data_IF_661590183821
#
_entry.id   IF_661590183821
#
_cell.length_a   1.000
_cell.length_b   1.000
_cell.length_c   1.000
_cell.angle_alpha   90.00
_cell.angle_beta   90.00
_cell.angle_gamma   90.00
#
_symmetry.space_group_name_H-M   'P 1'
#
loop_
_entity.id
_entity.type
_entity.pdbx_description
1 polymer ?
#
# COMPACT_ATOMS: atom_id res chain seq x y z
N UNK A 1 51.75 9.24 -60.61
CA UNK A 1 51.31 10.07 -59.31
C UNK A 1 49.81 9.29 -59.12
N UNK A 2 49.87 8.42 -58.35
CA UNK A 2 48.27 7.37 -57.98
C UNK A 2 47.78 8.25 -56.99
N UNK A 3 46.35 8.51 -57.41
CA UNK A 3 45.34 8.84 -57.03
C UNK A 3 43.67 7.74 -56.73
N UNK A 4 43.94 7.00 -56.13
CA UNK A 4 42.32 6.23 -56.13
C UNK A 4 41.56 7.03 -55.25
N UNK A 5 40.05 7.50 -55.48
CA UNK A 5 38.86 5.89 -55.37
C UNK A 5 37.50 6.97 -55.67
N UNK A 6 36.92 5.70 -55.71
CA UNK A 6 35.43 5.41 -55.60
C UNK A 6 34.28 6.29 -55.10
N UNK A 7 33.10 6.58 -56.29
CA UNK A 7 32.17 6.64 -55.47
C UNK A 7 31.51 6.13 -54.84
N UNK A 8 29.78 7.03 -54.39
CA UNK A 8 29.01 6.28 -53.71
C UNK A 8 27.64 6.47 -54.94
N UNK A 9 26.80 5.37 -55.03
CA UNK A 9 25.37 6.08 -55.85
C UNK A 9 24.46 5.92 -54.52
N UNK A 10 23.36 7.53 -54.92
CA UNK A 10 22.03 7.09 -54.12
C UNK A 10 21.20 6.08 -54.48
N UNK A 11 20.58 5.54 -53.91
CA UNK A 11 19.09 4.99 -54.09
C UNK A 11 18.06 4.35 -52.71
N UNK A 12 17.15 4.69 -52.38
CA UNK A 12 16.72 4.87 -51.11
C UNK A 12 15.44 5.65 -50.89
N UNK A 13 14.03 5.59 -51.34
CA UNK A 13 13.50 6.49 -50.44
C UNK A 13 12.78 5.62 -48.97
N UNK A 14 13.04 5.93 -47.97
CA UNK A 14 12.56 5.53 -46.83
C UNK A 14 11.46 6.59 -46.43
N UNK A 15 10.25 5.42 -46.37
CA UNK A 15 9.88 5.99 -45.32
C UNK A 15 9.79 6.17 -43.92
N UNK A 16 8.70 6.96 -43.54
CA UNK A 16 9.54 7.14 -41.76
C UNK A 16 8.60 6.21 -41.02
N UNK A 17 9.31 5.30 -40.57
CA UNK A 17 9.20 4.35 -39.89
C UNK A 17 7.98 5.12 -38.66
N UNK A 18 6.76 4.70 -38.59
CA UNK A 18 6.21 5.28 -37.52
C UNK A 18 6.56 4.36 -36.05
N UNK A 19 7.70 5.23 -35.20
CA UNK A 19 8.24 4.21 -34.01
C UNK A 19 7.52 4.52 -33.35
N UNK A 20 5.95 4.61 -32.76
CA UNK A 20 5.11 5.15 -32.07
C UNK A 20 5.16 3.55 -31.35
N UNK A 21 6.13 3.15 -30.39
CA UNK A 21 5.95 2.16 -29.67
C UNK A 21 4.42 2.82 -28.84
N UNK A 22 4.11 1.61 -29.18
CA UNK A 22 2.48 1.57 -28.77
C UNK A 22 3.18 1.10 -27.04
N UNK A 23 3.39 1.92 -26.17
CA UNK A 23 3.41 1.60 -25.35
C UNK A 23 1.90 1.47 -24.13
N UNK A 24 1.73 0.18 -24.10
CA UNK A 24 0.06 -0.27 -23.84
C UNK A 24 1.00 -0.86 -22.37
N UNK A 25 -0.06 0.12 -21.15
CA UNK A 25 0.74 0.30 -20.15
C UNK A 25 0.75 -1.48 -20.27
N UNK A 26 1.40 -2.29 -19.16
CA UNK A 26 1.47 -3.64 -18.54
C UNK A 26 0.53 -3.94 -18.13
N UNK A 27 -0.06 -5.22 -18.37
CA UNK A 27 -1.13 -6.26 -18.21
C UNK A 27 -1.28 -6.09 -16.77
N UNK A 28 -2.34 -5.46 -16.40
CA UNK A 28 -2.12 -5.48 -14.51
C UNK A 28 -2.58 -6.86 -13.96
N UNK A 29 -1.89 -6.92 -13.47
CA UNK A 29 -1.73 -8.52 -12.47
C UNK A 29 -2.43 -8.72 -11.40
N UNK A 30 -3.38 -9.50 -10.95
CA UNK A 30 -4.03 -9.91 -9.59
C UNK A 30 -3.44 -10.82 -9.45
N UNK A 31 -4.09 -10.70 -8.16
CA UNK A 31 -3.42 -11.75 -7.23
C UNK A 31 -4.63 -12.77 -7.14
N UNK A 32 -3.88 -13.87 -7.22
CA UNK A 32 -4.69 -15.30 -7.29
C UNK A 32 -4.97 -15.94 -6.01
N UNK A 33 -3.97 -15.72 -4.66
CA UNK A 33 -4.08 -15.85 -3.50
C UNK A 33 -4.84 -15.43 -2.46
N UNK A 34 -5.83 -16.14 -1.59
CA UNK A 34 -6.78 -16.16 -1.01
C UNK A 34 -6.32 -15.89 0.75
N UNK A 35 -4.76 -15.11 0.91
CA UNK A 35 -4.67 -15.37 2.40
C UNK A 35 -4.05 -13.58 2.64
N UNK A 36 -3.93 -13.07 3.91
CA UNK A 36 -3.58 -11.81 4.40
C UNK A 36 -2.86 -12.15 5.07
N UNK A 37 -1.54 -11.16 5.20
CA UNK A 37 0.02 -11.34 6.11
C UNK A 37 -0.44 -9.97 6.57
N UNK A 38 -0.56 -10.04 8.46
CA UNK A 38 -0.15 -8.86 9.28
C UNK A 38 1.21 -9.28 9.58
N UNK A 39 2.47 -8.25 8.66
CA UNK A 39 3.50 -8.18 9.49
C UNK A 39 3.82 -7.13 10.13
N UNK A 40 4.52 -7.52 11.18
CA UNK A 40 5.08 -6.81 12.21
C UNK A 40 6.96 -6.80 12.87
N UNK A 41 7.23 -6.86 11.81
CA UNK A 41 8.41 -6.86 11.52
C UNK A 41 9.15 -5.26 11.62
N UNK A 42 10.44 -5.12 11.24
CA UNK A 42 11.02 -3.92 10.98
C UNK A 42 10.53 -2.94 12.53
N UNK A 43 10.62 -3.46 13.60
CA UNK A 43 10.54 -3.03 15.12
C UNK A 43 9.02 -2.30 15.20
N UNK A 44 8.20 -3.15 13.55
CA UNK A 44 6.81 -3.10 13.98
C UNK A 44 6.14 -4.36 15.57
N UNK A 45 4.77 -3.76 15.91
CA UNK A 45 4.20 -4.09 17.13
C UNK A 45 3.47 -5.55 16.95
N UNK A 46 3.66 -6.43 17.43
CA UNK A 46 3.34 -7.68 17.68
C UNK A 46 1.15 -7.11 18.22
N UNK A 47 0.47 -7.47 17.81
CA UNK A 47 -0.62 -6.91 18.66
C UNK A 47 -0.19 -7.74 19.97
N UNK A 48 -0.95 -6.88 20.99
CA UNK A 48 -1.13 -7.35 21.99
C UNK A 48 -1.48 -8.56 22.02
N UNK A 49 -1.68 -9.22 23.31
CA UNK A 49 -2.48 -10.57 23.45
C UNK A 49 -4.12 -10.37 23.80
N UNK A 50 -4.04 -9.21 23.97
CA UNK A 50 -5.68 -8.38 23.78
C UNK A 50 -5.60 -6.57 24.43
N UNK A 51 -6.86 -5.95 23.63
CA UNK A 51 -6.81 -4.71 23.58
C UNK A 51 -5.89 -3.77 22.46
N UNK A 52 -5.66 -2.58 23.30
CA UNK A 52 -5.21 -1.63 22.19
C UNK A 52 -3.79 -2.01 21.55
N UNK A 53 -3.84 -2.09 20.36
CA UNK A 53 -2.80 -2.55 19.76
C UNK A 53 -3.07 -4.22 18.89
N UNK A 54 -3.95 -4.20 19.46
CA UNK A 54 -4.00 -5.78 19.18
C UNK A 54 -4.59 -5.91 18.04
N UNK A 55 -4.45 -6.94 17.01
CA UNK A 55 -5.11 -7.55 15.64
C UNK A 55 -5.97 -8.69 15.72
N UNK A 56 -6.43 -9.49 16.71
CA UNK A 56 -6.52 -10.69 16.50
C UNK A 56 -8.79 -10.31 16.52
N UNK A 57 -8.88 -9.13 16.35
CA UNK A 57 -10.55 -9.44 16.04
C UNK A 57 -10.55 -8.75 14.37
N UNK A 58 -9.37 -8.48 13.73
CA UNK A 58 -9.19 -7.92 12.44
C UNK A 58 -9.35 -9.15 11.81
N UNK A 59 -8.29 -9.81 12.71
CA UNK A 59 -7.93 -11.67 11.40
C UNK A 59 -8.96 -12.52 11.86
N UNK A 60 -9.49 -12.49 12.91
CA UNK A 60 -10.81 -13.43 13.09
C UNK A 60 -12.29 -12.77 12.28
N UNK A 61 -12.04 -11.81 12.04
CA UNK A 61 -13.18 -11.10 11.24
C UNK A 61 -13.27 -11.56 9.92
N UNK A 62 -11.68 -11.56 9.32
CA UNK A 62 -11.32 -12.00 8.11
C UNK A 62 -11.72 -12.98 7.60
N UNK A 63 -11.17 -14.39 8.22
CA UNK A 63 -11.47 -15.46 7.93
C UNK A 63 -12.62 -15.99 8.25
N UNK A 64 -13.77 -15.25 9.40
CA UNK A 64 -15.43 -15.82 8.89
C UNK A 64 -15.68 -14.97 7.62
N UNK A 65 -15.18 -13.34 7.56
CA UNK A 65 -16.14 -12.58 6.52
C UNK A 65 -15.88 -13.60 5.29
N UNK A 66 -13.97 -14.12 4.94
CA UNK A 66 -13.89 -14.68 3.61
C UNK A 66 -13.60 -16.16 3.34
N UNK A 67 -13.39 -16.37 4.50
CA UNK A 67 -12.50 -17.47 4.95
C UNK A 67 -11.26 -17.97 4.35
N UNK A 68 -10.47 -16.82 4.30
CA UNK A 68 -9.00 -16.45 4.06
C UNK A 68 -8.05 -16.69 5.28
N UNK A 69 -7.32 -17.46 5.26
CA UNK A 69 -6.00 -18.11 6.01
C UNK A 69 -5.48 -16.17 6.15
N UNK A 70 -5.28 -15.88 7.71
CA UNK A 70 -4.24 -15.13 8.28
C UNK A 70 -3.33 -15.61 9.05
N UNK A 71 -1.90 -14.58 8.79
CA UNK A 71 -0.75 -14.46 9.04
C UNK A 71 -0.17 -13.98 9.64
N UNK A 72 -0.02 -13.92 11.28
CA UNK A 72 0.73 -12.80 11.81
C UNK A 72 2.49 -13.47 11.83
N UNK A 73 3.45 -12.54 11.52
CA UNK A 73 5.02 -12.84 11.77
C UNK A 73 5.76 -11.49 11.58
N UNK A 74 6.61 -11.69 11.68
CA UNK A 74 7.86 -10.42 12.43
C UNK A 74 8.75 -11.10 10.73
N UNK A 75 8.38 -11.99 10.16
CA UNK A 75 9.39 -12.29 8.14
C UNK A 75 8.37 -12.13 6.91
N UNK A 76 8.84 -11.53 6.31
CA UNK A 76 8.21 -11.45 5.05
C UNK A 76 7.52 -12.57 4.53
N UNK A 77 8.56 -13.61 4.14
CA UNK A 77 8.95 -15.26 3.67
C UNK A 77 8.72 -14.82 2.47
N UNK A 78 7.59 -15.37 1.72
CA UNK A 78 7.50 -15.49 0.57
C UNK A 78 6.01 -14.87 -0.13
N UNK A 79 6.04 -13.19 -0.22
CA UNK A 79 5.27 -12.41 0.19
C UNK A 79 4.12 -12.34 -0.90
N UNK A 80 4.86 -12.93 -2.39
CA UNK A 80 3.99 -13.55 -3.47
C UNK A 80 2.86 -14.16 -3.02
N UNK A 81 3.00 -15.39 -2.18
CA UNK A 81 1.59 -15.74 -1.44
C UNK A 81 0.26 -15.31 -0.91
N UNK A 82 0.78 -14.03 -0.97
CA UNK A 82 -0.64 -12.85 0.05
C UNK A 82 -1.44 -12.48 -0.93
N UNK A 83 -2.67 -11.89 -0.76
CA UNK A 83 -3.29 -11.19 -1.30
C UNK A 83 -2.74 -9.60 -1.12
N UNK A 84 -2.85 -9.47 0.41
CA UNK A 84 -2.62 -8.32 0.91
C UNK A 84 -1.38 -8.61 2.06
N UNK A 85 -0.87 -7.76 2.31
CA UNK A 85 -0.01 -7.77 3.55
C UNK A 85 -0.12 -6.24 4.15
N UNK A 86 -0.62 -6.54 5.01
CA UNK A 86 -0.75 -5.25 6.13
C UNK A 86 0.40 -4.70 6.95
N UNK A 87 1.03 -4.23 7.00
CA UNK A 87 2.53 -4.18 7.70
C UNK A 87 2.23 -3.11 9.26
N UNK A 88 2.17 -3.63 9.86
CA UNK A 88 1.64 -2.90 11.53
C UNK A 88 2.76 -1.90 12.02
N UNK A 89 2.88 -0.84 11.67
CA UNK A 89 3.96 0.12 12.42
C UNK A 89 4.94 0.58 12.30
N UNK A 90 5.64 0.02 10.90
CA UNK A 90 7.23 -0.81 10.87
C UNK A 90 8.03 0.89 11.36
N UNK A 91 8.82 0.49 12.18
CA UNK A 91 9.95 1.91 12.59
C UNK A 91 9.83 1.99 13.86
N UNK A 92 9.02 1.63 14.91
CA UNK A 92 8.43 1.17 16.21
C UNK A 92 10.18 0.90 17.02
N UNK A 93 10.96 -0.20 16.57
CA UNK A 93 12.07 -0.41 17.74
C UNK A 93 13.14 -0.70 16.88
N UNK A 94 13.63 0.07 15.62
CA UNK A 94 14.75 0.04 14.59
C UNK A 94 14.91 -0.92 13.75
N UNK A 95 15.62 -0.57 12.76
CA UNK A 95 15.69 -1.65 11.21
C UNK A 95 14.67 -1.17 10.22
N UNK A 96 15.45 -0.36 8.77
CA UNK A 96 14.99 -0.83 7.60
C UNK A 96 14.82 -1.38 7.20
N UNK A 97 13.71 -1.50 5.90
CA UNK A 97 13.34 -2.61 4.89
C UNK A 97 14.86 -2.75 3.87
N UNK A 98 15.67 -3.78 4.18
CA UNK A 98 16.59 -4.26 3.14
C UNK A 98 16.54 -3.77 1.48
N UNK A 99 17.08 -4.09 0.50
CA UNK A 99 16.88 -4.17 -1.09
C UNK A 99 16.25 -5.01 -1.07
N UNK A 100 16.39 -6.34 -0.64
CA UNK A 100 15.99 -7.41 -1.39
C UNK A 100 14.73 -7.66 -0.72
N UNK A 101 14.47 -6.98 0.43
CA UNK A 101 13.00 -7.15 0.82
C UNK A 101 12.15 -6.30 0.18
N UNK A 102 12.93 -5.18 -0.46
CA UNK A 102 11.88 -4.36 -0.88
C UNK A 102 11.55 -5.01 -2.15
N UNK A 103 12.54 -5.36 -3.44
CA UNK A 103 12.44 -6.23 -4.14
C UNK A 103 11.48 -7.30 -4.32
N UNK A 104 11.41 -8.30 -3.47
CA UNK A 104 10.02 -9.29 -3.27
C UNK A 104 9.24 -8.65 -2.82
N UNK A 105 8.90 -7.62 -2.54
CA UNK A 105 7.61 -7.03 -2.38
C UNK A 105 6.93 -6.06 -3.75
N UNK A 106 8.04 -5.76 -4.48
CA UNK A 106 7.64 -5.28 -5.56
C UNK A 106 7.06 -6.77 -6.77
N UNK A 107 7.72 -7.48 -6.49
CA UNK A 107 7.65 -8.76 -7.45
C UNK A 107 6.37 -9.32 -6.95
N UNK A 108 6.07 -8.91 -5.35
CA UNK A 108 4.50 -9.33 -5.13
C UNK A 108 3.65 -8.44 -5.63
N UNK A 109 3.52 -7.05 -5.56
CA UNK A 109 3.42 -6.28 -6.56
C UNK A 109 2.71 -6.21 -7.71
N UNK A 110 3.82 -6.79 -8.46
CA UNK A 110 3.73 -7.39 -9.91
C UNK A 110 2.60 -8.17 -10.02
N UNK A 111 2.34 -9.23 -8.87
CA UNK A 111 1.35 -9.95 -9.20
C UNK A 111 -0.06 -9.73 -8.57
N UNK A 112 -0.11 -8.52 -8.28
CA UNK A 112 -1.58 -7.64 -7.64
C UNK A 112 -1.71 -7.89 -6.25
N UNK A 113 -0.31 -7.76 -5.38
CA UNK A 113 -0.70 -8.11 -4.04
C UNK A 113 -0.37 -6.70 -3.88
N UNK A 114 -1.59 -6.37 -2.78
CA UNK A 114 -1.74 -4.93 -2.58
C UNK A 114 -0.96 -4.68 -0.94
N UNK A 115 0.23 -4.04 -0.93
CA UNK A 115 1.15 -3.77 0.75
C UNK A 115 0.29 -2.27 1.51
N UNK A 116 -0.39 -2.69 2.33
CA UNK A 116 -0.69 -1.44 2.90
C UNK A 116 0.14 -1.23 4.70
N UNK A 117 0.62 -0.04 4.86
CA UNK A 117 1.55 0.25 5.76
C UNK A 117 0.56 1.38 6.62
N UNK A 118 0.49 0.65 7.80
CA UNK A 118 -0.15 1.14 9.09
C UNK A 118 1.13 2.19 10.09
N UNK A 119 0.63 3.33 10.47
CA UNK A 119 1.27 4.16 11.34
C UNK A 119 0.74 4.21 12.44
N UNK A 120 1.19 4.45 13.55
CA UNK A 120 0.58 5.27 14.70
C UNK A 120 0.96 6.66 15.19
N UNK A 121 0.37 6.91 16.32
CA UNK A 121 1.24 8.59 16.68
C UNK A 121 2.44 8.58 17.22
N UNK A 122 3.08 7.32 17.43
CA UNK A 122 4.53 7.65 17.99
C UNK A 122 5.33 6.98 16.81
N UNK A 123 4.72 7.17 15.59
CA UNK A 123 6.08 6.58 14.26
C UNK A 123 5.53 7.53 13.02
N UNK A 124 4.42 8.70 13.73
CA UNK A 124 4.64 9.95 12.51
C UNK A 124 5.55 10.67 11.66
N UNK A 125 6.76 10.27 11.81
CA UNK A 125 7.99 11.17 11.68
C UNK A 125 8.25 10.06 10.79
N UNK A 126 7.74 8.89 10.57
CA UNK A 126 7.76 7.89 9.34
C UNK A 126 8.80 7.02 8.79
N UNK A 127 10.27 7.00 9.37
CA UNK A 127 11.68 7.07 8.54
C UNK A 127 11.44 5.67 8.36
N UNK A 128 11.02 4.63 8.66
CA UNK A 128 10.70 3.45 8.10
C UNK A 128 10.16 3.04 6.95
N UNK A 129 8.76 3.47 7.88
CA UNK A 129 6.99 3.52 6.74
C UNK A 129 7.76 4.39 5.67
N UNK A 130 8.38 5.56 5.92
CA UNK A 130 8.14 6.64 4.10
C UNK A 130 9.80 6.20 3.35
N UNK A 131 10.57 5.61 3.92
CA UNK A 131 11.43 4.73 3.43
C UNK A 131 10.73 3.63 2.79
N UNK A 132 10.09 2.65 2.94
CA UNK A 132 9.41 1.95 2.22
C UNK A 132 8.50 1.76 1.34
N UNK A 133 7.36 3.01 1.69
CA UNK A 133 6.71 3.91 0.46
C UNK A 133 7.81 4.73 -0.55
N UNK A 134 8.65 5.45 -0.45
CA UNK A 134 9.54 5.75 -1.25
C UNK A 134 10.14 4.61 -2.04
N UNK A 135 10.48 3.64 -1.53
CA UNK A 135 11.32 2.49 -1.79
C UNK A 135 10.17 1.51 -2.95
N UNK A 136 9.40 1.76 -2.89
CA UNK A 136 7.84 1.29 -3.57
C UNK A 136 7.72 2.26 -5.00
N UNK A 137 7.94 3.15 -4.87
CA UNK A 137 7.67 4.42 -5.62
C UNK A 137 6.28 5.22 -5.40
N UNK A 138 5.77 5.27 -4.20
CA UNK A 138 4.54 5.47 -4.16
C UNK A 138 4.80 6.90 -3.68
N UNK A 139 4.19 8.30 -4.21
CA UNK A 139 4.61 9.71 -3.82
C UNK A 139 3.75 9.80 -2.94
N UNK A 140 3.68 9.55 -1.68
CA UNK A 140 3.36 9.78 -0.39
C UNK A 140 4.01 9.71 0.91
N UNK A 141 3.76 10.22 1.97
CA UNK A 141 4.55 9.58 3.03
C UNK A 141 4.00 10.64 4.28
N UNK A 142 4.21 9.76 5.52
CA UNK A 142 4.03 10.47 6.92
C UNK A 142 4.81 12.25 6.90
N UNK A 143 4.21 12.93 7.98
CA UNK A 143 4.79 14.12 7.60
C UNK A 143 4.84 14.70 9.17
N UNK A 144 4.98 13.84 10.39
CA UNK A 144 5.22 14.13 11.47
C UNK A 144 4.17 14.85 12.58
N UNK A 145 2.99 15.15 11.80
CA UNK A 145 1.80 15.32 12.63
C UNK A 145 0.85 14.56 13.11
N UNK A 146 0.17 14.90 14.15
CA UNK A 146 -0.79 13.97 14.41
C UNK A 146 -1.73 14.96 14.97
N UNK A 147 -3.22 14.42 14.74
CA UNK A 147 -4.20 14.52 14.72
C UNK A 147 -4.76 14.65 16.00
N UNK A 148 -4.71 15.43 17.22
CA UNK A 148 -4.64 15.14 18.60
C UNK A 148 -6.18 14.44 19.06
N UNK A 149 -6.80 13.06 19.49
CA UNK A 149 -7.99 13.10 19.69
C UNK A 149 -8.83 12.51 18.52
N UNK A 150 -9.91 11.45 19.63
CA UNK A 150 -10.21 10.56 18.41
C UNK A 150 -11.44 11.26 17.46
N UNK A 151 -11.42 10.96 16.14
CA UNK A 151 -11.86 11.55 15.12
C UNK A 151 -12.79 10.48 14.13
N UNK A 152 -13.75 11.04 14.10
CA UNK A 152 -14.88 10.25 12.95
C UNK A 152 -14.19 10.85 11.64
N UNK A 153 -13.66 10.63 10.66
CA UNK A 153 -13.06 11.21 9.21
C UNK A 153 -13.57 10.62 8.09
N UNK A 154 -13.91 12.00 6.96
CA UNK A 154 -14.80 11.38 5.55
C UNK A 154 -14.30 10.22 5.00
N UNK A 155 -14.37 9.44 4.54
CA UNK A 155 -13.86 8.97 3.45
C UNK A 155 -13.81 9.34 2.01
N UNK A 156 -12.51 9.41 1.28
CA UNK A 156 -12.94 10.10 0.06
C UNK A 156 -13.81 8.64 -0.83
N UNK A 157 -14.96 8.90 -1.96
CA UNK A 157 -15.90 8.38 -3.00
C UNK A 157 -14.40 7.82 -4.14
N UNK A 158 -14.88 6.94 -4.33
CA UNK A 158 -14.13 6.67 -6.07
C UNK A 158 -12.85 5.75 -6.19
N UNK A 159 -12.81 5.35 -4.79
CA UNK A 159 -11.30 4.33 -4.94
C UNK A 159 -11.92 2.95 -4.15
N UNK A 160 -11.31 2.12 -4.99
CA UNK A 160 -11.57 0.70 -3.79
C UNK A 160 -11.77 0.56 -2.40
N UNK A 161 -10.63 1.02 -1.97
CA UNK A 161 -10.14 0.98 -0.65
C UNK A 161 -11.41 1.11 -0.04
N UNK A 162 -12.03 2.57 -0.07
CA UNK A 162 -13.33 3.29 0.26
C UNK A 162 -14.26 3.11 -0.21
N UNK A 163 -14.52 2.52 -1.05
CA UNK A 163 -16.02 1.78 -1.90
C UNK A 163 -16.99 1.74 -0.59
N UNK A 164 -18.02 2.59 -0.76
CA UNK A 164 -19.59 1.95 0.42
C UNK A 164 -19.05 2.70 1.81
N UNK A 165 -17.70 2.87 1.98
CA UNK A 165 -17.20 3.43 3.21
C UNK A 165 -17.45 4.95 3.39
N UNK A 166 -18.62 5.72 4.33
CA UNK A 166 -18.70 7.25 4.20
C UNK A 166 -18.11 7.46 5.76
N UNK A 167 -17.30 7.18 6.66
CA UNK A 167 -16.57 7.53 7.48
C UNK A 167 -15.98 6.36 8.10
N UNK A 168 -14.65 7.15 8.69
CA UNK A 168 -13.47 5.94 8.91
C UNK A 168 -13.49 6.32 10.70
N UNK A 169 -13.83 5.68 11.55
CA UNK A 169 -13.28 6.19 12.83
C UNK A 169 -11.32 5.82 13.21
N UNK A 170 -10.63 7.16 13.41
CA UNK A 170 -9.25 7.01 14.09
C UNK A 170 -9.00 7.56 15.45
N UNK A 171 -8.96 7.02 16.56
CA UNK A 171 -8.22 7.47 17.64
C UNK A 171 -6.91 8.92 17.34
N UNK A 172 -6.10 8.85 16.87
CA UNK A 172 -5.02 9.51 16.99
C UNK A 172 -4.08 9.37 15.39
N UNK A 173 -4.86 10.08 14.36
CA UNK A 173 -4.30 9.56 13.34
C UNK A 173 -2.58 10.63 12.54
N UNK A 174 -1.72 9.95 11.95
CA UNK A 174 -0.57 10.82 11.65
C UNK A 174 -1.60 11.43 10.14
N UNK A 175 -0.89 12.54 10.08
CA UNK A 175 -1.73 13.25 8.80
C UNK A 175 0.05 12.92 7.37
N UNK A 176 -1.18 12.55 6.02
CA UNK A 176 0.00 11.87 5.15
C UNK A 176 -0.25 13.02 4.26
N UNK A 177 0.87 13.32 3.45
CA UNK A 177 1.29 14.12 2.08
C UNK A 177 1.04 13.38 0.89
N UNK A 178 0.45 13.82 0.33
CA UNK A 178 -0.51 12.23 -0.83
C UNK A 178 1.35 12.63 -1.67
N UNK A 179 1.40 13.61 -2.09
CA UNK A 179 2.07 14.34 -3.27
C UNK A 179 1.61 13.60 -4.69
N UNK A 180 0.45 13.54 -5.01
CA UNK A 180 0.14 12.78 -6.13
C UNK A 180 -0.62 11.36 -5.95
N UNK A 181 -0.74 11.27 -4.30
CA UNK A 181 -1.30 9.92 -4.39
C UNK A 181 -2.70 10.11 -4.09
N UNK A 182 -3.70 9.08 -4.22
CA UNK A 182 -5.01 9.63 -3.88
C UNK A 182 -5.63 9.76 -2.46
N UNK A 183 -5.83 10.45 -2.31
CA UNK A 183 -6.60 10.99 -0.45
C UNK A 183 -7.59 9.58 -0.56
N UNK A 184 -7.46 8.57 0.24
CA UNK A 184 -8.44 7.64 0.73
C UNK A 184 -9.46 8.54 2.24
N UNK A 185 -8.69 9.12 3.11
CA UNK A 185 -9.50 9.68 4.31
C UNK A 185 -9.03 10.94 4.79
N UNK A 186 -9.79 12.35 4.63
CA UNK A 186 -9.40 13.61 4.63
C UNK A 186 -10.07 14.32 5.12
N UNK A 187 -9.67 14.94 6.54
CA UNK A 187 -10.79 16.72 6.89
C UNK A 187 -10.44 17.64 6.08
N UNK A 188 -10.57 18.23 5.57
CA UNK A 188 -10.90 19.64 5.10
C UNK A 188 -9.19 19.88 3.78
N UNK A 189 -7.93 19.81 4.89
CA UNK A 189 -6.79 19.95 3.76
C UNK A 189 -5.94 18.68 4.29
N UNK A 190 -6.45 18.40 5.31
CA UNK A 190 -5.55 17.32 6.21
C UNK A 190 -5.97 16.04 5.30
N UNK A 191 -4.85 15.16 5.22
CA UNK A 191 -5.12 13.38 4.74
C UNK A 191 -4.58 12.58 6.01
N UNK A 192 -5.50 11.28 6.32
CA UNK A 192 -5.10 10.52 7.46
C UNK A 192 -4.81 9.32 6.72
N UNK A 193 -5.34 8.48 5.31
CA UNK A 193 -4.91 7.56 4.69
C UNK A 193 -5.04 8.35 3.21
N UNK A 194 -4.04 7.65 2.29
CA UNK A 194 -3.61 8.03 0.88
C UNK A 194 -3.38 6.29 0.28
N UNK A 195 -3.67 6.37 -1.33
CA UNK A 195 -3.28 5.12 -1.75
C UNK A 195 -2.39 5.43 -3.14
N UNK A 196 -1.73 4.28 -3.34
CA UNK A 196 -0.64 5.01 -5.26
C UNK A 196 -0.57 3.44 -5.71
N UNK A 197 -1.40 3.91 -6.86
CA UNK A 197 -1.13 1.93 -7.89
C UNK A 197 -0.06 2.52 -8.66
N UNK A 198 0.89 1.50 -8.60
CA UNK A 198 2.32 1.96 -9.70
C UNK A 198 1.94 1.21 -11.15
N UNK A 199 2.12 1.49 -11.91
CA UNK A 199 2.04 1.22 -13.31
C UNK A 199 2.26 -0.49 -13.47
N UNK A 200 3.18 -0.89 -12.64
CA UNK A 200 3.37 -2.49 -12.63
C UNK A 200 2.21 -3.14 -11.75
N UNK A 201 1.51 -3.10 -11.01
CA UNK A 201 0.47 -4.17 -10.48
C UNK A 201 -0.39 -3.35 -9.15
N UNK A 202 -0.51 -4.51 -7.99
CA UNK A 202 -0.82 -4.14 -6.35
C UNK A 202 -0.77 -2.22 -6.39
N UNK A 203 -1.71 -2.17 -5.20
CA UNK A 203 -1.20 -1.00 -4.36
C UNK A 203 -0.69 -0.92 -3.25
N UNK A 204 -0.18 0.72 -3.06
CA UNK A 204 0.32 0.97 -2.03
C UNK A 204 -0.14 2.04 -1.44
N UNK A 205 -1.22 1.53 0.29
CA UNK A 205 -1.74 2.27 1.05
C UNK A 205 -0.93 2.80 2.08
N UNK A 206 -1.16 3.99 2.48
CA UNK A 206 -0.50 4.64 3.48
C UNK A 206 -1.92 4.77 4.46
N UNK A 207 -2.16 4.25 5.63
CA UNK A 207 -2.87 4.68 6.53
C UNK A 207 -2.26 5.21 8.36
N UNK A 208 -2.60 6.54 8.47
CA UNK A 208 -1.99 7.22 9.49
C UNK A 208 -2.26 6.50 11.01
N UNK A 209 -3.15 5.66 11.07
CA UNK A 209 -3.43 4.74 12.22
C UNK A 209 -3.67 3.33 12.27
N UNK A 210 -3.47 2.34 12.99
CA UNK A 210 -3.81 1.03 13.14
C UNK A 210 -4.38 1.11 13.97
N UNK A 211 -5.02 1.66 15.43
CA UNK A 211 -5.64 1.24 16.52
C UNK A 211 -7.08 1.46 16.03
N UNK A 212 -7.78 1.49 14.75
CA UNK A 212 -8.99 1.73 14.44
C UNK A 212 -9.74 0.21 14.30
N UNK A 213 -8.82 -0.84 13.81
CA UNK A 213 -8.82 -2.31 14.01
C UNK A 213 -8.53 -3.15 14.91
N UNK A 214 -7.93 -2.07 16.21
CA UNK A 214 -7.93 -3.32 17.57
C UNK A 214 -8.58 -3.25 17.63
N UNK A 215 -8.46 -4.67 19.11
CA UNK A 215 -9.01 -5.28 19.52
C UNK A 215 -10.62 -4.58 20.87
N UNK A 216 -10.45 -2.59 21.07
CA UNK A 216 -10.59 -2.31 21.91
C UNK A 216 -12.36 -2.11 21.33
N UNK A 217 -12.41 -2.47 20.44
CA UNK A 217 -13.94 -2.43 20.00
C UNK A 217 -14.28 -1.78 18.60
N UNK A 218 -13.17 -0.94 18.30
CA UNK A 218 -13.56 0.25 17.08
C UNK A 218 -13.86 -0.64 15.87
N UNK A 219 -12.98 -1.39 15.84
CA UNK A 219 -13.44 -2.62 14.30
C UNK A 219 -15.11 -2.65 14.01
N UNK A 220 -16.37 -2.98 15.07
CA UNK A 220 -17.53 -2.89 14.84
C UNK A 220 -18.00 -2.62 14.42
N UNK A 221 -17.79 -1.24 14.05
CA UNK A 221 -18.80 -0.12 13.15
C UNK A 221 -18.10 -0.49 11.83
N UNK A 222 -19.54 -0.82 11.21
CA UNK A 222 -19.78 -1.03 9.65
C UNK A 222 -18.59 -0.68 8.57
N UNK A 223 -18.34 0.47 8.78
CA UNK A 223 -17.75 1.48 8.09
C UNK A 223 -16.01 0.73 8.62
N UNK A 224 -15.75 0.79 9.75
CA UNK A 224 -14.45 0.35 9.62
C UNK A 224 -13.97 -0.93 9.14
N UNK A 225 -15.51 -1.78 9.19
CA UNK A 225 -14.89 -3.18 8.81
C UNK A 225 -15.08 -3.15 7.64
N UNK A 226 -16.03 -2.51 6.60
CA UNK A 226 -16.38 -2.20 5.28
C UNK A 226 -15.07 -1.92 5.08
N UNK A 227 -13.86 -0.59 5.54
CA UNK A 227 -12.17 -0.48 5.35
C UNK A 227 -11.83 -1.88 5.08
N UNK A 228 -11.82 -2.83 5.98
CA UNK A 228 -10.66 -3.43 6.36
C UNK A 228 -10.86 -4.79 5.42
N UNK A 229 -12.58 -4.65 5.41
CA UNK A 229 -12.27 -5.82 3.62
C UNK A 229 -12.11 -5.11 2.68
N UNK A 230 -12.37 -3.61 2.24
CA UNK A 230 -11.84 -2.99 1.04
C UNK A 230 -10.28 -3.52 0.83
N UNK A 231 -9.64 -3.29 1.65
CA UNK A 231 -8.01 -3.43 2.00
C UNK A 231 -7.67 -5.07 2.02
N UNK A 232 -8.53 -5.87 2.28
CA UNK A 232 -7.98 -7.32 1.80
C UNK A 232 -8.38 -7.42 0.56
N UNK A 233 -9.73 -7.12 -0.23
CA UNK A 233 -10.25 -7.48 -1.22
C UNK A 233 -9.40 -6.24 -2.38
N UNK A 234 -8.89 -7.24 -3.00
CA UNK A 234 -8.07 -6.36 -4.31
C UNK A 234 -8.97 -6.93 -5.26
N UNK A 235 -9.91 -5.45 -5.91
CA UNK A 235 -10.85 -6.14 -7.07
C UNK A 235 -10.24 -5.60 -8.36
N UNK A 236 -10.39 -6.75 -9.42
CA UNK A 236 -9.85 -6.42 -10.77
C UNK A 236 -10.79 -5.06 -11.31
N UNK A 237 -11.51 -4.37 -10.95
CA UNK A 237 -12.15 -3.72 -11.85
C UNK A 237 -11.89 -2.36 -11.73
N UNK A 238 -11.52 -2.00 -10.53
CA UNK A 238 -11.35 -0.77 -9.62
C UNK A 238 -10.56 0.40 -10.01
#
# INVERSE_FOLDING_TARGET
MIVWTLLLACWGKDEPVDDSADTQPPEQVWPDQDRVLFFYGMGGRPGSSSGDASTDQAQAWIEEAYGWPTSSRDTLGEPENFRAILMMDPGANEGGFSQGQVDNLQVAMEQGTRVVIFANQQTCNGDVANGLVEALGAPMRLNGDVRSGVAILPATSGYQPTDGVTEVYFPDPCVVETNGADPLVAEGRDVYAAAYRPAYGGDVVLIGDYNWMDDTGRLTTSDNTALLGNLVEVEPGF
#
